data_IF_678252021325
#
_entry.id   IF_678252021325
#
_cell.length_a   1.000
_cell.length_b   1.000
_cell.length_c   1.000
_cell.angle_alpha   90.00
_cell.angle_beta   90.00
_cell.angle_gamma   90.00
#
_symmetry.space_group_name_H-M   'P 1'
#
loop_
_entity.id
_entity.type
_entity.pdbx_description
1 polymer ?
#
# COMPACT_ATOMS: atom_id res chain seq x y z
N UNK A 1 14.95 -1.14 -6.99
CA UNK A 1 13.37 -0.78 -6.09
C UNK A 1 13.06 -0.57 -7.79
N UNK A 2 11.63 -1.21 -8.04
CA UNK A 2 11.17 -1.03 -9.69
C UNK A 2 10.34 0.84 -9.74
N UNK A 3 10.09 1.05 -10.81
CA UNK A 3 9.48 2.22 -10.84
C UNK A 3 8.29 2.17 -11.36
N UNK A 4 7.05 2.53 -11.11
CA UNK A 4 6.41 2.69 -12.00
C UNK A 4 5.99 4.02 -13.24
N UNK A 5 5.26 4.09 -14.24
CA UNK A 5 5.08 5.27 -15.04
C UNK A 5 4.73 6.44 -14.49
N UNK A 6 3.60 5.59 -13.66
CA UNK A 6 2.92 7.12 -12.08
C UNK A 6 3.89 7.58 -10.90
N UNK A 7 5.00 6.72 -10.78
CA UNK A 7 6.19 7.18 -10.30
C UNK A 7 6.13 6.38 -9.14
N UNK A 8 4.68 5.64 -8.55
CA UNK A 8 5.63 4.65 -7.95
C UNK A 8 6.73 4.01 -7.55
N UNK A 9 7.06 3.80 -6.53
CA UNK A 9 8.50 2.39 -6.55
C UNK A 9 7.89 1.74 -5.65
N UNK A 10 8.25 0.44 -6.05
CA UNK A 10 7.73 -0.96 -5.21
C UNK A 10 8.97 -1.84 -5.35
N UNK A 11 9.11 -2.67 -3.77
CA UNK A 11 10.30 -3.50 -4.10
C UNK A 11 9.72 -4.50 -2.92
N UNK A 12 9.52 -6.00 -3.89
CA UNK A 12 9.24 -7.03 -3.01
C UNK A 12 10.29 -7.50 -1.93
N UNK A 13 10.40 -7.65 -1.19
CA UNK A 13 11.52 -8.36 0.11
C UNK A 13 10.89 -9.62 0.34
N UNK A 14 9.38 -9.84 -0.31
CA UNK A 14 9.55 -11.63 0.18
C UNK A 14 8.32 -11.54 -0.77
N UNK A 15 8.71 -12.34 -1.65
CA UNK A 15 7.56 -12.37 -2.69
C UNK A 15 6.57 -13.67 -2.03
N UNK A 16 5.44 -13.76 -2.35
CA UNK A 16 4.83 -14.58 -1.69
C UNK A 16 4.39 -15.29 -2.61
N UNK A 17 3.37 -16.90 -2.30
CA UNK A 17 3.66 -17.69 -3.70
C UNK A 17 1.91 -18.36 -3.97
N UNK A 18 1.40 -17.50 -2.95
CA UNK A 18 -0.01 -17.74 -2.86
C UNK A 18 -1.09 -17.00 -3.82
N UNK A 19 -2.03 -16.99 -4.29
CA UNK A 19 -2.99 -16.22 -4.98
C UNK A 19 -2.37 -14.56 -5.77
N UNK A 20 -2.51 -14.34 -7.06
CA UNK A 20 -1.92 -12.86 -7.29
C UNK A 20 -3.26 -11.76 -7.43
N UNK A 21 -2.99 -11.04 -6.50
CA UNK A 21 -4.33 -9.90 -6.39
C UNK A 21 -4.40 -9.05 -7.61
N UNK A 22 -5.68 -8.99 -8.11
CA UNK A 22 -5.86 -7.88 -9.09
C UNK A 22 -6.86 -6.94 -9.17
N UNK A 23 -6.62 -6.07 -10.06
CA UNK A 23 -7.90 -5.17 -10.17
C UNK A 23 -9.23 -6.00 -9.55
N UNK A 24 -10.13 -5.63 -9.30
CA UNK A 24 -11.98 -6.07 -8.52
C UNK A 24 -11.57 -7.46 -7.72
N UNK A 25 -10.26 -7.91 -7.00
CA UNK A 25 -10.30 -8.52 -6.33
C UNK A 25 -10.72 -7.69 -4.54
N UNK A 26 -11.20 -8.49 -3.69
CA UNK A 26 -10.81 -7.78 -2.33
C UNK A 26 -10.05 -8.74 -1.59
N UNK A 27 -9.12 -7.99 -0.80
CA UNK A 27 -7.68 -8.72 -0.09
C UNK A 27 -7.34 -7.58 0.92
N UNK A 28 -6.79 -8.03 1.96
CA UNK A 28 -6.87 -7.99 3.00
C UNK A 28 -5.33 -7.94 3.34
N UNK A 29 -4.96 -7.32 4.23
CA UNK A 29 -3.97 -6.94 4.37
C UNK A 29 -3.16 -6.11 5.52
N UNK A 30 -2.01 -6.48 6.24
CA UNK A 30 -1.46 -5.79 7.24
C UNK A 30 0.00 -4.49 6.97
N UNK A 31 0.00 -3.61 6.64
CA UNK A 31 0.57 -2.20 6.59
C UNK A 31 1.46 -1.80 8.10
N UNK A 32 2.13 -1.40 7.94
CA UNK A 32 3.09 -0.21 8.28
C UNK A 32 3.01 0.94 7.68
N UNK A 33 2.94 2.29 7.77
CA UNK A 33 3.45 3.41 7.13
C UNK A 33 3.94 4.47 7.88
N UNK A 34 4.85 4.92 6.84
CA UNK A 34 6.30 6.26 7.66
C UNK A 34 6.36 7.12 6.69
N UNK A 35 6.36 8.66 7.51
CA UNK A 35 7.03 9.37 6.77
C UNK A 35 7.94 9.58 5.83
N UNK A 36 8.45 9.93 4.57
CA UNK A 36 9.96 9.68 4.01
C UNK A 36 10.47 10.82 3.48
N UNK A 37 11.26 11.37 3.92
CA UNK A 37 11.93 12.67 3.47
C UNK A 37 13.60 12.59 3.05
N UNK A 38 14.06 12.68 1.72
CA UNK A 38 15.18 12.66 0.49
C UNK A 38 15.84 10.80 1.00
N UNK A 39 14.72 10.25 0.56
CA UNK A 39 14.80 9.35 0.79
C UNK A 39 15.26 7.94 1.73
N UNK A 40 14.98 8.86 3.00
CA UNK A 40 15.01 8.08 3.99
C UNK A 40 13.97 7.80 4.85
N UNK A 41 13.50 6.94 5.59
CA UNK A 41 12.32 6.37 6.62
C UNK A 41 12.19 7.27 7.50
N UNK A 42 11.19 8.25 8.11
CA UNK A 42 11.09 8.63 8.86
C UNK A 42 10.14 8.54 10.03
N UNK A 43 9.01 9.20 10.35
CA UNK A 43 8.63 8.59 11.85
C UNK A 43 7.12 7.81 10.45
N UNK A 44 7.08 6.83 12.29
CA UNK A 44 5.61 6.00 11.68
C UNK A 44 4.18 6.64 11.89
N UNK A 45 3.73 6.72 10.94
CA UNK A 45 2.41 7.59 11.49
C UNK A 45 1.24 6.34 11.34
N UNK A 46 1.25 5.24 10.70
CA UNK A 46 -0.16 3.69 10.91
C UNK A 46 0.27 2.92 10.89
N UNK A 47 -0.47 2.12 11.59
CA UNK A 47 -0.41 0.60 11.39
C UNK A 47 -1.21 -0.64 11.49
N UNK A 48 -1.94 -1.28 10.66
CA UNK A 48 -2.97 -2.00 10.93
C UNK A 48 -2.16 -3.34 12.37
N UNK A 49 -1.16 -3.35 12.63
CA UNK A 49 -0.51 -4.49 12.96
C UNK A 49 -0.80 -3.64 14.59
N UNK A 50 -0.70 -2.51 14.98
CA UNK A 50 -0.88 -1.94 16.07
C UNK A 50 -2.24 -2.10 16.74
N UNK A 51 -3.10 -2.14 15.58
CA UNK A 51 -4.33 -2.37 16.06
C UNK A 51 -4.81 -3.94 16.27
N UNK A 52 -4.04 -4.63 15.89
CA UNK A 52 -4.39 -6.41 16.00
C UNK A 52 -5.13 -6.67 14.70
N UNK A 53 -5.40 -5.79 13.71
CA UNK A 53 -6.80 -5.98 12.84
C UNK A 53 -6.10 -5.87 11.65
N UNK A 54 -6.36 -6.75 10.29
CA UNK A 54 -6.38 -6.79 8.92
C UNK A 54 -6.87 -5.85 8.58
N UNK A 55 -6.35 -5.06 7.14
CA UNK A 55 -7.20 -4.20 6.82
C UNK A 55 -7.65 -4.87 5.17
N UNK A 56 -8.73 -4.61 5.02
CA UNK A 56 -9.63 -5.40 3.82
C UNK A 56 -9.76 -4.26 3.03
N UNK A 57 -10.40 -4.18 1.95
CA UNK A 57 -10.26 -3.26 0.92
C UNK A 57 -10.23 -3.76 -0.26
N UNK A 58 -11.69 -3.16 -1.41
CA UNK A 58 -11.47 -3.22 -2.83
C UNK A 58 -10.09 -2.80 -3.10
N UNK A 59 -9.55 -3.78 -4.55
CA UNK A 59 -8.60 -3.33 -4.91
C UNK A 59 -8.94 -2.75 -6.52
N UNK A 60 -8.24 -1.43 -6.65
CA UNK A 60 -8.83 -0.75 -7.84
C UNK A 60 -10.09 0.24 -7.95
N UNK A 61 -10.53 0.16 -6.51
CA UNK A 61 -12.17 0.25 -6.62
C UNK A 61 -12.06 2.01 -5.97
N UNK A 62 -10.45 2.61 -5.71
CA UNK A 62 -10.59 3.91 -5.48
C UNK A 62 -11.12 3.97 -3.76
N UNK A 63 -10.96 2.98 -2.93
CA UNK A 63 -10.89 3.02 -1.53
C UNK A 63 -9.83 3.46 -0.58
N UNK A 64 -8.94 3.30 -1.83
CA UNK A 64 -7.63 3.46 -1.08
C UNK A 64 -6.94 4.67 -1.19
N UNK A 65 -5.67 5.25 -1.28
CA UNK A 65 -4.56 6.13 -1.77
C UNK A 65 -4.49 4.94 -3.21
N UNK A 66 -4.38 5.60 -4.27
CA UNK A 66 -3.68 5.53 -5.58
C UNK A 66 -3.04 4.98 -5.73
N UNK A 67 -1.72 5.07 -5.17
CA UNK A 67 -0.21 4.55 -4.59
C UNK A 67 -0.66 3.14 -4.04
N UNK A 68 -1.43 2.52 -3.27
CA UNK A 68 -1.84 1.06 -2.85
C UNK A 68 -2.63 0.22 -4.04
N UNK A 69 -3.87 1.44 -4.63
CA UNK A 69 -4.83 0.77 -5.76
C UNK A 69 -3.92 0.12 -7.04
N UNK A 70 -2.77 0.58 -7.05
CA UNK A 70 -1.75 0.91 -8.20
C UNK A 70 -0.21 -0.26 -7.62
N UNK A 71 -0.20 -0.57 -6.24
CA UNK A 71 0.91 -0.87 -5.59
C UNK A 71 0.83 -2.53 -5.12
N UNK A 72 -0.53 -2.14 -4.77
CA UNK A 72 -0.76 -3.60 -4.13
C UNK A 72 -1.05 -4.99 -5.31
N UNK A 73 -1.27 -4.54 -6.61
CA UNK A 73 -1.68 -5.22 -7.79
C UNK A 73 -0.38 -6.08 -7.99
N UNK A 74 -0.66 -7.35 -8.77
CA UNK A 74 0.55 -7.96 -8.66
C UNK A 74 1.22 -8.77 -7.40
N UNK A 75 0.92 -8.23 -6.43
CA UNK A 75 1.50 -9.19 -5.30
C UNK A 75 0.83 -10.53 -4.96
N UNK A 76 1.78 -11.39 -4.52
CA UNK A 76 0.75 -12.77 -4.33
C UNK A 76 0.57 -13.10 -2.72
N UNK A 77 -0.30 -13.55 -2.28
CA UNK A 77 -0.07 -14.17 -0.73
C UNK A 77 1.03 -14.80 -0.33
N UNK A 78 1.11 -14.03 0.57
CA UNK A 78 2.54 -14.61 1.33
C UNK A 78 3.48 -13.61 1.65
N UNK A 79 3.34 -12.40 0.73
CA UNK A 79 4.56 -11.84 0.18
C UNK A 79 4.23 -10.39 0.93
N UNK A 80 5.43 -9.37 0.85
CA UNK A 80 5.42 -8.50 1.32
C UNK A 80 5.85 -7.44 0.59
N UNK A 81 5.84 -6.02 0.46
CA UNK A 81 6.12 -5.38 -0.83
C UNK A 81 6.34 -3.88 0.03
N UNK A 82 7.82 -3.26 -0.45
CA UNK A 82 7.74 -2.00 -0.26
C UNK A 82 7.43 -0.89 -1.01
N UNK A 83 6.11 0.01 -0.59
CA UNK A 83 6.07 0.93 -1.65
C UNK A 83 6.52 2.53 -1.33
N UNK A 84 7.04 3.17 -2.12
CA UNK A 84 7.23 4.55 -1.74
C UNK A 84 6.63 5.29 -3.03
N UNK A 85 5.94 6.36 -2.28
CA UNK A 85 4.52 6.85 -3.25
C UNK A 85 4.74 7.90 -2.60
N UNK A 86 4.76 9.02 -4.54
CA UNK A 86 4.99 10.32 -3.77
C UNK A 86 3.50 10.95 -3.73
N UNK A 87 3.15 11.73 -3.42
CA UNK A 87 2.20 12.90 -2.56
C UNK A 87 1.02 12.61 -3.69
N UNK A 88 1.44 12.36 -5.28
CA UNK A 88 0.26 12.69 -5.81
C UNK A 88 -0.44 11.16 -6.11
N UNK A 89 0.35 10.64 -5.93
CA UNK A 89 -0.62 9.09 -5.38
C UNK A 89 -0.82 8.64 -4.00
N UNK A 90 -1.00 9.77 -3.27
CA UNK A 90 -0.97 9.67 -2.06
C UNK A 90 -2.03 10.81 -1.18
N UNK A 91 -1.38 11.35 -0.02
CA UNK A 91 -2.55 12.52 0.03
C UNK A 91 -2.57 13.82 -0.17
N UNK A 92 -1.26 14.16 -1.06
CA UNK A 92 -1.01 15.34 -2.07
C UNK A 92 -1.00 16.62 -1.15
N UNK A 93 -1.56 17.88 -2.18
CA UNK A 93 -1.24 18.78 -1.18
C UNK A 93 -2.08 19.09 -0.09
N UNK A 94 -3.22 18.42 0.58
CA UNK A 94 -3.62 18.70 1.76
C UNK A 94 -3.13 17.91 2.71
N UNK A 95 -2.35 16.13 2.38
CA UNK A 95 -2.22 15.97 3.76
C UNK A 95 -3.15 15.07 4.44
N UNK A 96 -3.36 14.89 5.18
CA UNK A 96 -4.10 14.23 5.96
C UNK A 96 -4.05 14.17 8.07
N UNK A 97 -4.79 14.63 8.24
CA UNK A 97 -5.26 14.57 9.23
C UNK A 97 -4.28 15.28 10.94
N UNK A 98 -3.50 15.77 10.25
CA UNK A 98 -2.58 16.06 11.31
C UNK A 98 -0.86 15.64 11.41
N UNK A 99 -1.39 13.84 10.75
CA UNK A 99 -0.20 13.06 10.46
C UNK A 99 0.69 13.34 9.06
N UNK A 100 0.09 13.16 8.62
CA UNK A 100 0.39 13.12 7.09
C UNK A 100 0.56 14.54 6.57
N UNK A 101 2.00 15.57 6.81
CA UNK A 101 1.84 16.85 6.15
C UNK A 101 1.83 16.92 4.63
N UNK A 102 1.07 18.50 3.87
CA UNK A 102 1.14 18.49 2.75
C UNK A 102 2.34 17.89 1.80
N UNK A 103 2.04 17.37 0.68
CA UNK A 103 3.04 17.02 -0.25
C UNK A 103 4.44 15.95 0.27
N UNK A 104 3.36 15.22 1.06
CA UNK A 104 4.57 14.32 1.99
C UNK A 104 4.58 12.89 0.89
N UNK A 105 6.03 12.57 0.69
CA UNK A 105 6.18 11.16 0.17
C UNK A 105 5.95 10.23 1.27
N UNK A 106 5.32 8.96 1.20
CA UNK A 106 5.03 7.87 1.97
C UNK A 106 5.81 6.88 2.03
N UNK A 107 6.14 5.88 2.69
CA UNK A 107 6.60 4.60 2.68
C UNK A 107 5.71 3.57 3.07
N UNK A 108 5.42 2.30 2.71
CA UNK A 108 4.41 1.52 3.55
C UNK A 108 4.83 0.14 3.02
N UNK A 109 5.24 -0.52 4.22
CA UNK A 109 5.75 -2.01 3.97
C UNK A 109 4.44 -2.70 4.22
N UNK A 110 3.76 -3.61 2.98
CA UNK A 110 2.22 -3.73 3.13
C UNK A 110 2.87 -5.54 2.44
N UNK A 111 1.91 -6.22 3.64
CA UNK A 111 2.13 -7.94 3.67
C UNK A 111 0.79 -8.39 3.50
N UNK A 112 0.83 -8.80 2.12
CA UNK A 112 -0.48 -9.73 1.16
C UNK A 112 -1.35 -11.40 2.34
N UNK A 113 -2.43 -10.67 2.50
CA UNK A 113 -2.55 -11.97 3.60
C UNK A 113 -3.81 -12.82 2.92
N UNK A 114 -4.14 -12.28 2.26
CA UNK A 114 -5.72 -13.02 1.30
C UNK A 114 -6.64 -12.42 0.30
N UNK A 115 -6.64 -13.20 -0.52
CA UNK A 115 -7.61 -12.19 -1.87
C UNK A 115 -8.31 -12.73 -1.97
N UNK A 116 -9.77 -12.83 -2.03
CA UNK A 116 -11.35 -12.80 -2.73
C UNK A 116 -11.13 -12.65 -3.52
N UNK A 117 -12.01 -13.51 -4.69
CA UNK A 117 -12.58 -12.44 -6.53
C UNK A 117 -13.77 -11.71 -5.71
N UNK A 118 -14.30 -10.38 -5.62
CA UNK A 118 -15.00 -9.48 -5.47
C UNK A 118 -16.53 -9.64 -6.83
N UNK A 119 -17.29 -9.78 -6.08
CA UNK A 119 -18.12 -9.48 -6.56
C UNK A 119 -19.10 -10.53 -7.62
N UNK A 120 -18.48 -11.93 -7.13
CA UNK A 120 -19.44 -12.93 -7.90
C UNK A 120 -20.06 -13.96 -6.92
N UNK A 121 -21.11 -14.27 -7.83
CA UNK A 121 -21.73 -15.11 -7.31
C UNK A 121 -21.46 -16.09 -7.12
#
# INVERSE_FOLDING_TARGET
MERTVSGLQYEDTQPGQGETAKAGDQVSVHYTGWLQQNGIRGAKFDSSKDRGTPFSFGLGAGQVIRGWDEGVQGMRVGGTRVLVIPAALGYGARGAGGVIPPNATLQFEVELLAVAASGRP
#
